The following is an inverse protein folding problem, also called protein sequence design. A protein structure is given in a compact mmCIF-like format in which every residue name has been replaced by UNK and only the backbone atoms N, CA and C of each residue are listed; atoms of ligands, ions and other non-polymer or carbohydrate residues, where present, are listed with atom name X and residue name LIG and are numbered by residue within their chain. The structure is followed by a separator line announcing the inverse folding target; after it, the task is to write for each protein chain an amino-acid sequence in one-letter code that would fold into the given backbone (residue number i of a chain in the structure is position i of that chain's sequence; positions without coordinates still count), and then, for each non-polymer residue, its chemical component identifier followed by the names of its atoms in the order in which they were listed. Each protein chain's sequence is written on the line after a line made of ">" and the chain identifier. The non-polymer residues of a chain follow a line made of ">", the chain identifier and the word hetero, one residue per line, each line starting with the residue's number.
data_IF_223807955180
#
_entry.id   IF_223807955180
#
_cell.length_a   1.000
_cell.length_b   1.000
_cell.length_c   1.000
_cell.angle_alpha   90.00
_cell.angle_beta   90.00
_cell.angle_gamma   90.00
#
_symmetry.space_group_name_H-M   'P 1'
#
loop_
_entity.id
_entity.type
_entity.pdbx_description
1 polymer ?
#
# COMPACT_ATOMS: atom_id res chain seq x y z
N UNK A 1 -11.50 -5.75 -25.47
CA UNK A 1 -9.75 -6.05 -25.27
C UNK A 1 -9.53 -5.01 -24.23
N UNK A 2 -9.24 -5.59 -23.24
CA UNK A 2 -8.94 -5.21 -21.88
C UNK A 2 -7.95 -6.10 -20.99
N UNK A 3 -6.67 -6.85 -22.23
CA UNK A 3 -5.50 -7.61 -21.46
C UNK A 3 -4.68 -6.55 -20.84
N UNK A 4 -4.56 -7.02 -19.69
CA UNK A 4 -3.45 -5.97 -18.44
C UNK A 4 -3.98 -7.06 -17.03
N UNK A 5 -2.89 -6.61 -15.75
CA UNK A 5 -2.79 -7.19 -14.78
C UNK A 5 -2.79 -5.83 -13.53
N UNK A 6 -3.64 -5.54 -12.73
CA UNK A 6 -3.89 -4.50 -11.81
C UNK A 6 -3.85 -5.39 -10.72
N UNK A 7 -2.76 -4.99 -9.57
CA UNK A 7 -2.37 -5.21 -8.39
C UNK A 7 -2.44 -4.29 -6.99
N UNK A 8 -1.97 -4.37 -6.05
CA UNK A 8 -1.58 -3.09 -5.06
C UNK A 8 -0.42 -3.83 -4.64
N UNK A 9 0.75 -2.75 -4.21
CA UNK A 9 2.02 -2.82 -3.91
C UNK A 9 2.46 -2.52 -2.37
N UNK A 10 2.85 -3.11 -1.34
CA UNK A 10 3.71 -4.66 -1.77
C UNK A 10 2.73 -6.07 -1.92
N UNK A 11 1.15 -6.05 -1.35
CA UNK A 11 0.47 -6.82 -1.24
C UNK A 11 0.64 -8.04 -2.36
N UNK A 12 0.57 -7.39 -3.33
CA UNK A 12 0.52 -8.15 -5.05
C UNK A 12 1.84 -9.72 -5.14
N UNK A 13 2.63 -9.02 -3.70
CA UNK A 13 4.15 -9.37 -4.35
C UNK A 13 4.77 -8.46 -4.93
N UNK A 14 5.97 -8.64 -5.70
CA UNK A 14 6.79 -7.74 -6.75
C UNK A 14 6.38 -7.94 -7.92
N UNK A 15 6.82 -6.66 -8.64
CA UNK A 15 6.29 -6.99 -10.30
C UNK A 15 6.83 -8.64 -11.27
N UNK A 16 7.86 -8.88 -10.67
CA UNK A 16 8.10 -10.04 -11.09
C UNK A 16 7.26 -11.22 -10.99
N UNK A 17 7.13 -11.64 -9.78
CA UNK A 17 6.18 -12.77 -9.43
C UNK A 17 4.73 -12.73 -9.88
N UNK A 18 4.13 -11.17 -9.99
CA UNK A 18 3.24 -11.02 -11.01
C UNK A 18 2.89 -11.32 -12.28
N UNK A 19 4.32 -10.51 -12.69
CA UNK A 19 4.32 -11.04 -14.31
C UNK A 19 4.51 -12.92 -14.09
N UNK A 20 5.19 -13.23 -13.53
CA UNK A 20 5.52 -14.95 -13.41
C UNK A 20 3.99 -15.66 -13.26
N UNK A 21 3.40 -15.33 -12.53
CA UNK A 21 1.70 -15.89 -12.02
C UNK A 21 1.04 -15.65 -13.43
N UNK A 22 0.97 -14.09 -14.01
CA UNK A 22 0.24 -14.24 -15.01
C UNK A 22 1.06 -14.87 -16.47
N UNK A 23 2.22 -15.00 -16.56
CA UNK A 23 3.01 -16.00 -17.83
C UNK A 23 2.34 -17.82 -17.11
N UNK A 24 1.98 -18.24 -16.37
CA UNK A 24 1.42 -19.50 -15.52
C UNK A 24 0.49 -19.31 -15.79
N UNK A 25 -0.76 -18.59 -15.90
CA UNK A 25 -1.80 -18.26 -15.86
C UNK A 25 -2.16 -18.96 -17.48
N UNK A 26 -1.49 -17.81 -18.60
CA UNK A 26 -1.11 -18.14 -19.98
C UNK A 26 -0.87 -19.50 -20.65
N UNK A 27 -0.11 -20.10 -20.21
CA UNK A 27 0.52 -21.12 -20.50
C UNK A 27 -0.54 -22.63 -20.43
N UNK A 28 -1.13 -22.04 -18.57
CA UNK A 28 -2.24 -23.44 -18.44
C UNK A 28 -3.67 -23.18 -19.26
N UNK A 29 -3.55 -22.14 -19.90
CA UNK A 29 -4.55 -21.89 -21.07
C UNK A 29 -4.45 -22.08 -22.44
N UNK A 30 -3.03 -22.66 -22.84
CA UNK A 30 -2.33 -22.69 -24.22
C UNK A 30 -1.98 -21.59 -24.68
N UNK A 31 -1.93 -20.40 -24.05
CA UNK A 31 -2.22 -18.98 -24.71
C UNK A 31 -0.42 -18.51 -24.20
N UNK A 32 0.54 -17.69 -24.79
CA UNK A 32 1.66 -16.68 -24.53
C UNK A 32 1.63 -15.47 -24.19
N UNK A 33 1.76 -15.36 -23.03
CA UNK A 33 1.78 -13.98 -22.54
C UNK A 33 2.60 -13.11 -23.57
N UNK A 34 1.79 -11.92 -23.73
CA UNK A 34 2.61 -10.81 -24.50
C UNK A 34 3.43 -10.08 -23.72
N UNK A 35 5.03 -10.00 -24.64
CA UNK A 35 6.11 -9.51 -24.20
C UNK A 35 5.56 -7.71 -23.76
N UNK A 36 4.75 -7.26 -23.97
CA UNK A 36 4.01 -6.10 -23.83
C UNK A 36 2.42 -5.78 -23.18
N UNK A 37 2.42 -6.98 -22.13
CA UNK A 37 1.39 -7.45 -21.44
C UNK A 37 1.41 -6.41 -20.29
N UNK A 38 0.47 -5.41 -19.79
CA UNK A 38 -0.04 -4.50 -19.38
C UNK A 38 0.16 -4.63 -17.90
N UNK A 39 0.75 -3.86 -17.33
CA UNK A 39 0.89 -4.35 -15.39
C UNK A 39 1.04 -2.57 -14.98
N UNK A 40 0.06 -2.58 -13.87
CA UNK A 40 -0.33 -1.57 -13.27
C UNK A 40 -0.71 -2.01 -11.89
N UNK A 41 -0.09 -0.98 -11.00
CA UNK A 41 0.01 -1.15 -9.45
C UNK A 41 -1.00 0.06 -8.97
N UNK A 42 -2.02 -0.23 -7.79
CA UNK A 42 -2.10 0.65 -7.00
C UNK A 42 -0.82 0.64 -5.79
N UNK A 43 -0.72 1.93 -5.86
CA UNK A 43 0.37 2.29 -4.61
C UNK A 43 0.08 3.64 -3.98
N UNK A 44 0.36 3.42 -1.87
CA UNK A 44 0.36 4.46 -1.49
C UNK A 44 1.58 5.58 -1.33
N UNK A 45 1.32 6.97 -1.27
CA UNK A 45 2.97 7.30 -1.44
C UNK A 45 2.97 8.32 0.01
N UNK A 46 4.19 7.76 0.61
CA UNK A 46 5.10 8.75 1.78
C UNK A 46 5.94 9.33 0.88
N UNK A 47 5.68 10.65 1.04
CA UNK A 47 7.01 11.70 0.38
C UNK A 47 7.28 12.41 1.42
N UNK A 48 8.64 11.99 1.98
CA UNK A 48 9.03 13.48 2.81
C UNK A 48 9.79 14.34 2.89
N UNK A 49 9.24 15.65 3.18
CA UNK A 49 10.34 16.46 2.85
C UNK A 49 11.56 16.74 3.32
N UNK A 50 12.88 17.38 3.21
CA UNK A 50 14.32 17.04 3.69
C UNK A 50 14.23 17.52 4.69
N UNK A 51 14.80 16.74 5.75
CA UNK A 51 14.74 16.51 7.29
C UNK A 51 13.33 16.01 7.87
N UNK A 52 12.14 15.58 7.20
CA UNK A 52 11.52 15.23 7.88
C UNK A 52 11.14 13.78 7.98
N UNK A 53 10.37 13.44 9.36
CA UNK A 53 10.51 12.14 9.57
C UNK A 53 9.37 11.47 9.00
N UNK A 54 9.43 10.10 8.22
CA UNK A 54 8.70 9.63 7.85
C UNK A 54 7.13 9.18 8.52
N UNK A 55 6.62 9.19 9.91
CA UNK A 55 5.98 9.23 10.75
C UNK A 55 5.52 11.04 10.98
N UNK A 56 6.02 11.70 10.34
CA UNK A 56 5.66 13.00 10.82
C UNK A 56 4.24 13.40 10.71
N UNK A 57 3.55 14.07 11.41
CA UNK A 57 1.65 13.99 11.56
C UNK A 57 1.38 14.58 10.49
N UNK A 58 2.10 15.22 9.53
CA UNK A 58 1.74 15.41 7.69
C UNK A 58 1.60 13.92 7.10
N UNK A 59 2.64 13.12 7.05
CA UNK A 59 2.72 12.49 6.18
C UNK A 59 1.60 11.08 6.67
N UNK A 60 1.39 11.02 8.21
CA UNK A 60 0.74 10.23 8.82
C UNK A 60 -0.96 10.52 8.41
N UNK A 61 -1.11 12.24 8.10
CA UNK A 61 -2.29 12.95 7.52
C UNK A 61 -2.58 12.22 6.14
N UNK A 62 -1.41 12.27 5.43
CA UNK A 62 -1.74 11.55 4.04
C UNK A 62 -1.50 10.38 3.87
N UNK A 63 -0.71 9.48 4.57
CA UNK A 63 -1.15 8.13 4.33
C UNK A 63 -1.58 6.90 5.43
N UNK A 64 -2.27 7.32 6.70
CA UNK A 64 -2.58 6.65 7.65
C UNK A 64 -3.70 5.80 7.18
N UNK A 65 -4.53 6.67 6.55
CA UNK A 65 -5.98 5.56 6.61
C UNK A 65 -5.76 4.12 5.57
N UNK A 66 -4.34 3.81 4.31
CA UNK A 66 -4.02 3.14 3.72
C UNK A 66 -3.52 2.54 4.41
N UNK A 67 -2.76 2.85 5.34
CA UNK A 67 -1.36 1.83 6.34
C UNK A 67 -2.33 1.11 7.41
N UNK A 68 -3.35 1.74 7.81
CA UNK A 68 -3.88 0.74 8.74
C UNK A 68 -4.64 -0.06 7.67
N UNK A 69 -5.70 0.11 6.25
CA UNK A 69 -5.65 -0.67 5.79
C UNK A 69 -5.07 -1.95 5.13
N UNK A 70 -3.84 -1.63 5.17
CA UNK A 70 -3.20 -2.99 5.30
C UNK A 70 -3.03 -3.77 6.72
N UNK A 71 -3.39 -3.37 7.72
CA UNK A 71 -3.41 -3.73 9.01
C UNK A 71 -4.63 -4.22 9.42
N UNK A 72 -6.31 -3.88 8.93
CA UNK A 72 -6.95 -4.72 8.80
C UNK A 72 -7.13 -5.63 8.17
N UNK A 73 -6.31 -5.72 6.68
CA UNK A 73 -6.39 -6.90 5.75
C UNK A 73 -5.44 -7.57 6.79
N UNK A 74 -4.31 -7.52 7.25
CA UNK A 74 -3.75 -8.76 7.85
C UNK A 74 -4.43 -9.19 9.42
N UNK A 75 -5.48 -8.49 10.22
CA UNK A 75 -6.01 -9.20 10.63
C UNK A 75 -6.95 -10.06 9.90
N UNK A 76 -7.58 -9.44 8.85
CA UNK A 76 -8.88 -10.24 8.39
C UNK A 76 -7.87 -11.81 7.67
N UNK A 77 -6.73 -11.56 7.17
CA UNK A 77 -5.41 -12.78 7.40
C UNK A 77 -5.57 -13.94 8.18
N UNK A 78 -5.32 -13.02 9.33
CA UNK A 78 -5.17 -13.96 10.37
C UNK A 78 -6.43 -14.66 10.79
N UNK A 79 -7.37 -14.26 10.71
CA UNK A 79 -8.51 -14.68 11.22
C UNK A 79 -9.05 -15.76 10.44
N UNK A 80 -8.83 -15.63 8.89
CA UNK A 80 -8.79 -16.78 8.40
C UNK A 80 -8.08 -17.60 8.29
N UNK A 81 -6.78 -17.56 8.14
CA UNK A 81 -5.75 -18.86 8.56
C UNK A 81 -4.85 -19.14 9.33
N UNK A 82 -4.93 -18.24 10.39
CA UNK A 82 -4.18 -18.22 11.55
C UNK A 82 -2.46 -17.88 11.54
N UNK A 83 -2.51 -17.58 10.19
CA UNK A 83 -0.99 -16.38 10.51
C UNK A 83 -0.70 -15.78 11.22
N UNK A 84 1.04 -15.99 11.60
CA UNK A 84 1.19 -14.68 12.44
C UNK A 84 1.32 -13.53 11.32
N UNK A 85 1.59 -12.43 12.11
CA UNK A 85 1.21 -10.69 10.90
C UNK A 85 3.19 -11.19 10.46
N UNK A 86 3.33 -10.59 9.39
CA UNK A 86 4.85 -10.20 8.75
C UNK A 86 5.52 -9.50 10.20
N UNK A 87 7.09 -9.33 10.20
CA UNK A 87 7.66 -8.49 11.01
C UNK A 87 7.28 -7.07 11.18
N UNK A 88 7.58 -6.43 10.15
CA UNK A 88 6.81 -5.09 9.97
C UNK A 88 5.44 -4.54 10.94
N UNK A 89 4.67 -5.90 10.90
CA UNK A 89 3.51 -5.24 11.82
C UNK A 89 3.49 -5.77 13.13
N UNK A 90 4.70 -6.69 13.60
CA UNK A 90 4.19 -7.45 14.92
C UNK A 90 4.46 -6.57 16.12
N UNK A 91 5.28 -5.65 16.03
CA UNK A 91 5.30 -4.65 17.29
C UNK A 91 4.21 -3.78 17.54
N UNK A 92 3.05 -4.15 16.72
CA UNK A 92 1.56 -3.14 16.95
C UNK A 92 0.61 -4.39 17.15
N UNK A 93 1.04 -5.51 16.88
CA UNK A 93 0.02 -6.05 16.62
C UNK A 93 -0.66 -6.98 17.81
N UNK A 94 -0.01 -7.08 18.86
CA UNK A 94 -0.87 -7.41 20.01
C UNK A 94 -1.85 -6.80 20.70
N UNK A 95 -1.24 -5.21 20.88
CA UNK A 95 -2.49 -4.24 21.23
C UNK A 95 -3.11 -3.88 20.14
N UNK A 96 -3.13 -3.90 18.81
CA UNK A 96 -4.00 -3.39 18.34
C UNK A 96 -5.47 -5.01 18.16
N UNK A 97 -5.00 -6.33 18.16
CA UNK A 97 -6.02 -6.98 18.54
C UNK A 97 -6.73 -6.65 19.96
N UNK A 98 -5.79 -6.51 20.29
CA UNK A 98 -6.51 -6.38 22.39
C UNK A 98 -7.41 -5.39 22.23
N UNK A 99 -7.35 -3.80 21.34
CA UNK A 99 -8.17 -3.06 21.01
C UNK A 99 -9.61 -3.46 20.61
N UNK A 100 -9.27 -3.76 19.05
CA UNK A 100 -10.45 -4.41 18.54
C UNK A 100 -11.22 -5.37 19.35
N UNK A 101 -10.31 -5.66 20.00
CA UNK A 101 -11.48 -7.03 21.44
C UNK A 101 -12.24 -6.27 22.09
N UNK A 102 -12.13 -4.83 22.44
CA UNK A 102 -13.15 -4.15 23.24
C UNK A 102 -14.46 -4.25 22.99
N UNK A 103 -14.02 -3.93 21.57
CA UNK A 103 -15.57 -4.13 20.87
C UNK A 103 -16.88 -5.89 20.52
N UNK A 104 -17.62 -5.62 21.14
CA UNK A 104 -18.32 -6.92 20.74
C UNK A 104 -18.24 -7.35 19.79
N UNK A 105 -18.00 -9.04 19.87
CA UNK A 105 -18.06 -9.72 18.32
C UNK A 105 -18.93 -9.61 17.21
N UNK A 106 -19.74 -9.20 17.59
CA UNK A 106 -21.27 -8.70 16.73
C UNK A 106 -21.23 -7.73 15.53
N UNK A 107 -20.07 -6.26 16.15
CA UNK A 107 -20.06 -5.65 15.47
C UNK A 107 -18.48 -5.33 15.16
N UNK A 108 -17.28 -6.25 15.74
CA UNK A 108 -16.00 -6.17 15.42
C UNK A 108 -15.39 -6.11 14.11
N UNK A 109 -16.38 -6.90 12.70
CA UNK A 109 -16.05 -6.24 11.61
C UNK A 109 -16.21 -5.00 11.04
N UNK A 110 -17.36 -4.64 11.30
CA UNK A 110 -17.87 -3.53 11.13
C UNK A 110 -16.76 -2.19 11.59
N UNK A 111 -16.45 -2.46 12.89
CA UNK A 111 -15.04 -1.33 13.54
C UNK A 111 -14.15 -1.71 12.56
N UNK A 112 -13.64 -2.56 12.06
CA UNK A 112 -12.21 -2.45 11.87
C UNK A 112 -12.36 -2.26 9.98
N UNK A 113 -13.66 -2.11 9.50
CA UNK A 113 -13.49 -1.72 8.16
C UNK A 113 -14.20 -0.32 8.32
N UNK A 114 -14.34 0.67 9.23
CA UNK A 114 -15.19 1.85 9.49
C UNK A 114 -14.87 2.89 8.94
N UNK A 115 -13.09 3.12 9.05
CA UNK A 115 -12.35 3.94 8.64
C UNK A 115 -11.59 3.76 6.90
N UNK A 116 -11.76 2.22 6.28
CA UNK A 116 -11.15 1.58 5.53
C UNK A 116 -10.86 2.34 4.20
N UNK A 117 -9.32 2.75 3.95
CA UNK A 117 -9.19 3.79 3.31
C UNK A 117 -9.89 5.40 2.92
N UNK A 118 -10.50 5.46 3.71
CA UNK A 118 -11.32 6.82 3.90
C UNK A 118 -11.03 7.81 4.57
N UNK A 119 -10.92 7.83 6.21
CA UNK A 119 -10.23 8.34 6.74
C UNK A 119 -9.79 7.47 7.72
N UNK A 120 -8.27 8.55 8.72
CA UNK A 120 -7.56 8.22 9.74
C UNK A 120 -8.75 7.99 10.86
N UNK A 121 -8.99 6.90 11.61
CA UNK A 121 -9.60 6.60 12.47
C UNK A 121 -8.79 7.57 13.79
N UNK A 122 -9.06 8.61 14.76
CA UNK A 122 -8.38 9.04 16.04
C UNK A 122 -7.74 7.85 16.83
N UNK A 123 -8.50 7.30 17.29
CA UNK A 123 -8.02 5.69 17.98
C UNK A 123 -7.42 4.93 17.47
N UNK A 124 -7.05 4.51 16.35
CA UNK A 124 -6.25 4.20 15.43
C UNK A 124 -5.06 4.85 14.80
N UNK A 125 -4.98 5.80 14.87
CA UNK A 125 -4.02 6.83 14.83
C UNK A 125 -2.52 6.44 15.43
N UNK A 126 -2.74 5.95 16.28
CA UNK A 126 -1.69 6.14 17.44
C UNK A 126 -0.80 4.29 16.89
N UNK A 127 -1.57 3.93 15.92
CA UNK A 127 -1.12 2.68 15.61
C UNK A 127 -0.47 2.81 14.56
N UNK A 128 -0.21 3.66 13.56
CA UNK A 128 0.48 3.98 12.36
C UNK A 128 1.96 4.25 12.66
N UNK A 129 2.69 3.87 12.42
CA UNK A 129 4.32 3.86 12.65
C UNK A 129 5.18 3.71 11.71
N UNK A 130 6.41 4.52 11.81
CA UNK A 130 7.28 4.43 10.92
C UNK A 130 7.50 3.15 9.74
N UNK A 131 7.84 1.89 10.39
CA UNK A 131 7.73 0.98 9.94
C UNK A 131 6.86 0.06 8.86
N UNK A 132 5.76 0.76 9.53
CA UNK A 132 4.58 0.23 8.81
C UNK A 132 3.70 1.53 7.62
N UNK A 133 4.25 2.21 7.91
CA UNK A 133 4.39 3.48 6.49
C UNK A 133 5.76 3.00 5.27
N UNK A 134 6.70 2.62 5.80
CA UNK A 134 8.01 2.28 4.93
C UNK A 134 7.53 0.81 4.09
N UNK A 135 7.16 -0.06 4.98
CA UNK A 135 6.24 -1.61 4.69
C UNK A 135 5.52 -1.36 3.52
N UNK A 136 4.77 -0.82 4.04
CA UNK A 136 2.97 -0.60 3.44
C UNK A 136 3.45 0.35 1.73
N UNK A 137 3.99 1.75 2.35
CA UNK A 137 3.82 2.71 1.41
C UNK A 137 4.81 2.70 -0.02
N UNK A 138 5.00 3.71 -0.76
CA UNK A 138 5.93 4.24 -1.65
C UNK A 138 6.87 4.94 -0.88
N UNK A 139 7.78 4.84 0.06
CA UNK A 139 7.91 6.08 0.72
C UNK A 139 9.16 6.47 0.67
N UNK A 140 9.74 7.72 0.34
CA UNK A 140 10.86 8.24 0.30
C UNK A 140 11.02 9.62 -0.15
N UNK A 141 12.08 10.49 0.01
CA UNK A 141 12.30 11.56 -0.96
C UNK A 141 12.41 11.90 -2.32
N UNK A 142 11.99 12.68 -2.81
CA UNK A 142 11.79 12.48 -4.44
C UNK A 142 12.44 12.20 -5.57
N UNK A 143 14.22 12.00 -4.80
CA UNK A 143 15.29 11.37 -5.80
C UNK A 143 14.57 10.06 -5.43
N UNK A 144 14.68 9.29 -4.21
CA UNK A 144 14.56 8.17 -3.83
C UNK A 144 13.28 7.37 -4.22
N UNK A 145 12.19 8.36 -4.50
CA UNK A 145 11.19 8.05 -5.06
C UNK A 145 10.93 7.78 -6.81
N UNK A 146 11.47 8.45 -7.23
CA UNK A 146 11.91 8.75 -8.79
C UNK A 146 12.73 6.99 -9.58
N UNK A 147 13.65 7.08 -8.49
CA UNK A 147 14.92 5.70 -8.78
C UNK A 147 14.27 4.17 -8.15
N UNK A 148 12.95 4.37 -7.16
CA UNK A 148 12.25 3.58 -6.84
C UNK A 148 11.29 3.27 -8.04
N UNK A 149 10.28 3.89 -8.94
CA UNK A 149 9.78 3.98 -9.57
C UNK A 149 10.73 3.12 -11.15
N UNK A 150 11.97 4.19 -11.34
CA UNK A 150 12.27 3.65 -12.90
C UNK A 150 12.59 2.10 -12.11
N UNK A 151 13.42 1.72 -10.77
CA UNK A 151 13.37 0.13 -10.60
C UNK A 151 12.24 -0.77 -10.40
N UNK A 152 10.84 0.15 -10.60
CA UNK A 152 9.51 -0.59 -10.05
C UNK A 152 9.68 -0.82 -12.03
N UNK A 153 10.05 0.03 -13.02
CA UNK A 153 9.64 0.13 -14.41
C UNK A 153 10.22 -0.67 -15.09
N UNK A 154 11.65 -1.03 -14.95
CA UNK A 154 12.60 -1.62 -15.18
C UNK A 154 12.36 -3.75 -14.93
N UNK A 155 11.40 -3.73 -13.88
CA UNK A 155 11.09 -5.21 -13.12
C UNK A 155 9.46 -5.53 -14.60
N UNK A 156 9.43 -4.26 -15.01
CA UNK A 156 7.95 -4.94 -16.35
C UNK A 156 7.04 -3.95 -15.44
N UNK A 157 6.99 -2.93 -14.67
CA UNK A 157 5.63 -2.07 -14.60
C UNK A 157 5.54 -0.93 -15.26
N UNK A 158 4.20 -0.93 -15.54
CA UNK A 158 3.80 0.01 -17.10
C UNK A 158 3.23 1.52 -16.27
N UNK A 159 2.13 1.75 -15.31
CA UNK A 159 1.44 2.62 -14.41
C UNK A 159 1.54 2.06 -13.14
N UNK A 160 1.65 3.42 -12.37
CA UNK A 160 1.26 3.14 -11.04
C UNK A 160 -0.07 4.08 -10.91
N UNK A 161 -1.58 3.82 -9.75
CA UNK A 161 -2.30 3.77 -9.45
C UNK A 161 -1.64 5.22 -8.13
N UNK A 162 -1.81 6.50 -8.03
CA UNK A 162 -1.77 6.90 -6.70
C UNK A 162 -3.61 6.79 -5.80
N UNK A 163 -2.99 6.58 -4.66
CA UNK A 163 -4.48 6.47 -3.80
C UNK A 163 -4.04 7.11 -2.54
N UNK A 164 -3.96 8.79 -2.91
CA UNK A 164 -4.00 9.86 -1.69
C UNK A 164 -5.24 10.21 -1.19
N UNK A 165 -5.11 10.92 -0.08
CA UNK A 165 -6.42 10.49 1.08
C UNK A 165 -7.26 12.48 0.70
N UNK A 166 -9.55 11.61 0.55
CA UNK A 166 -9.51 13.06 0.16
C UNK A 166 -9.55 14.38 0.13
N UNK A 167 -8.89 14.73 1.32
CA UNK A 167 -8.91 16.31 1.83
C UNK A 167 -7.26 16.79 1.65
N UNK A 168 -6.64 15.91 0.99
CA UNK A 168 -4.99 15.98 0.68
C UNK A 168 -4.61 15.87 -1.01
N UNK A 169 -5.42 15.43 -2.00
CA UNK A 169 -5.57 14.56 -3.03
C UNK A 169 -4.82 15.54 -3.72
N UNK A 170 -5.33 16.32 -3.92
CA UNK A 170 -4.68 17.66 -4.81
C UNK A 170 -3.28 18.11 -4.77
N UNK A 171 -2.83 17.90 -3.61
CA UNK A 171 -2.12 18.49 -2.79
C UNK A 171 -0.64 17.49 -3.36
N UNK A 172 -1.15 16.01 -2.51
CA UNK A 172 -0.12 15.12 -3.01
C UNK A 172 0.06 15.06 -4.40
N UNK A 173 -1.16 15.14 -5.53
CA UNK A 173 -0.87 14.59 -6.84
C UNK A 173 -0.15 15.89 -6.90
N UNK A 174 -0.12 17.04 -7.20
CA UNK A 174 0.64 18.09 -7.27
C UNK A 174 2.60 17.90 -7.03
N UNK A 175 2.17 18.21 -5.99
CA UNK A 175 3.72 17.72 -5.20
C UNK A 175 4.31 16.73 -5.77
N UNK A 176 3.87 15.79 -6.12
CA UNK A 176 4.16 14.14 -6.85
C UNK A 176 4.09 14.56 -7.79
N UNK A 177 3.55 15.36 -8.83
CA UNK A 177 3.71 15.74 -10.16
C UNK A 177 5.12 16.30 -10.51
N UNK A 178 5.73 17.72 -9.60
CA UNK A 178 6.32 18.18 -9.27
C UNK A 178 7.90 18.35 -8.74
N UNK A 179 7.80 17.25 -7.90
CA UNK A 179 8.99 16.77 -7.19
C UNK A 179 9.51 15.32 -7.59
N UNK A 180 7.64 14.76 -8.32
CA UNK A 180 8.80 12.71 -8.79
C UNK A 180 8.64 12.72 -10.06
N UNK A 181 7.75 13.25 -10.95
CA UNK A 181 7.18 12.89 -12.41
C UNK A 181 8.48 13.67 -12.69
N UNK A 182 8.24 14.93 -13.09
CA UNK A 182 9.02 15.90 -13.39
C UNK A 182 10.68 15.29 -13.35
N UNK A 183 11.16 14.77 -12.40
CA UNK A 183 12.51 13.92 -12.54
C UNK A 183 12.16 12.37 -13.11
N UNK A 184 11.56 11.76 -13.62
CA UNK A 184 11.43 10.42 -14.38
C UNK A 184 12.02 10.80 -15.66
#
# INVERSE_FOLDING_TARGET
>A
LGDGLVSGLPRGGTVVEMLANARRGAAGAGRTLPSDFYVATMVTLAMREPGEAIDSPRIVAECGAAVLSGLHYLVARHLETGEDPPEYARPVWKEYLEWLAESPPAVRHQRLHASHYSFLDPEEARFVTAELINATCLSGAPDELAEKLRALERAGLRQIMLYPPLNRQYRVIEDFADKVMARL
#
